data_IF_032335576305
#
_entry.id   IF_032335576305
#
_cell.length_a   1.000
_cell.length_b   1.000
_cell.length_c   1.000
_cell.angle_alpha   90.00
_cell.angle_beta   90.00
_cell.angle_gamma   90.00
#
_symmetry.space_group_name_H-M   'P 1'
#
loop_
_entity.id
_entity.type
_entity.pdbx_description
1 polymer ?
#
# COMPACT_ATOMS: atom_id res chain seq x y z
N UNK A 1 42.47 1.88 13.70
CA UNK A 1 41.73 1.17 14.56
C UNK A 1 40.16 1.11 14.90
N UNK A 2 39.34 -0.03 14.20
CA UNK A 2 38.14 0.17 14.65
C UNK A 2 37.57 -1.06 13.73
N UNK A 3 37.04 -2.63 14.11
CA UNK A 3 36.97 -3.57 14.29
C UNK A 3 35.85 -3.93 13.08
N UNK A 4 35.88 -5.26 12.88
CA UNK A 4 34.88 -5.87 11.55
C UNK A 4 33.27 -6.26 12.51
N UNK A 5 32.25 -6.49 11.64
CA UNK A 5 30.90 -6.80 12.56
C UNK A 5 30.12 -5.74 12.83
N UNK A 6 29.18 -4.90 12.50
CA UNK A 6 28.08 -4.93 13.16
C UNK A 6 27.23 -4.65 12.52
N UNK A 7 26.37 -5.44 11.22
CA UNK A 7 25.16 -5.42 10.63
C UNK A 7 25.27 -4.39 9.32
N UNK A 8 25.10 -4.36 8.41
CA UNK A 8 25.40 -2.99 7.20
C UNK A 8 23.87 -3.50 6.71
N UNK A 9 22.73 -2.87 7.86
CA UNK A 9 21.19 -2.27 7.88
C UNK A 9 21.03 -1.03 7.86
N UNK A 10 22.62 -0.34 8.24
CA UNK A 10 22.27 1.13 8.55
C UNK A 10 22.93 1.95 7.54
N UNK A 11 23.35 1.87 6.39
CA UNK A 11 23.68 2.85 5.65
C UNK A 11 23.33 3.57 5.13
N UNK A 12 22.76 4.50 6.31
CA UNK A 12 22.05 5.69 6.37
C UNK A 12 22.24 6.28 5.13
N UNK A 13 21.86 6.91 3.64
CA UNK A 13 22.20 8.14 2.82
C UNK A 13 21.41 9.25 3.57
N UNK A 14 22.33 10.07 3.99
CA UNK A 14 21.65 12.07 4.23
C UNK A 14 20.56 12.29 4.34
N UNK A 15 19.98 11.05 4.89
CA UNK A 15 18.77 11.81 5.39
C UNK A 15 17.72 10.43 6.35
N UNK A 16 18.64 9.32 6.37
CA UNK A 16 18.06 8.48 7.61
C UNK A 16 17.14 8.30 8.67
N UNK A 17 17.75 9.02 9.55
CA UNK A 17 16.58 8.87 10.52
C UNK A 17 15.15 9.53 10.44
N UNK A 18 14.80 10.20 10.29
CA UNK A 18 13.50 10.74 9.57
C UNK A 18 12.76 10.28 8.58
N UNK A 19 13.54 9.23 7.58
CA UNK A 19 12.69 8.67 6.21
C UNK A 19 12.62 7.39 7.38
N UNK A 20 13.24 6.64 8.20
CA UNK A 20 13.02 5.30 9.13
C UNK A 20 11.58 5.70 10.20
N UNK A 21 11.98 7.20 10.82
CA UNK A 21 10.56 7.42 11.26
C UNK A 21 9.14 7.64 11.01
N UNK A 22 9.19 8.31 9.66
CA UNK A 22 7.94 8.29 9.33
C UNK A 22 7.13 7.22 8.59
N UNK A 23 8.57 6.49 8.28
CA UNK A 23 7.36 4.71 7.71
C UNK A 23 7.05 4.33 9.54
N UNK A 24 8.21 4.16 10.79
CA UNK A 24 7.40 3.70 11.64
C UNK A 24 5.59 4.73 12.37
N UNK A 25 6.06 5.46 12.28
CA UNK A 25 4.98 6.46 11.96
C UNK A 25 3.44 6.27 11.38
N UNK A 26 4.07 6.16 10.25
CA UNK A 26 2.96 5.45 9.10
C UNK A 26 2.55 3.76 9.55
N UNK A 27 3.18 3.31 10.54
CA UNK A 27 2.88 1.80 10.41
C UNK A 27 2.08 1.85 11.81
N UNK A 28 3.02 2.64 12.91
CA UNK A 28 1.72 2.62 13.75
C UNK A 28 0.22 3.27 13.71
N UNK A 29 0.30 4.28 12.96
CA UNK A 29 -1.36 4.95 12.57
C UNK A 29 -1.73 3.94 11.42
N UNK A 30 -1.39 3.24 10.87
CA UNK A 30 -1.85 2.07 10.28
C UNK A 30 -2.66 1.02 11.60
N UNK A 31 -1.73 0.48 12.41
CA UNK A 31 -1.93 -0.69 13.06
C UNK A 31 -3.04 0.11 13.66
N UNK A 32 -2.90 0.93 14.32
CA UNK A 32 -4.15 1.96 14.93
C UNK A 32 -5.53 1.32 14.03
N UNK A 33 -5.13 1.99 12.99
CA UNK A 33 -6.14 2.45 12.05
C UNK A 33 -6.74 0.63 12.00
N UNK A 34 -6.23 0.14 11.71
CA UNK A 34 -6.30 -1.53 11.65
C UNK A 34 -7.62 -2.03 12.69
N UNK A 35 -7.27 -1.53 14.12
CA UNK A 35 -7.69 -1.99 15.56
C UNK A 35 -8.95 -1.52 15.34
N UNK A 36 -8.97 0.04 14.68
CA UNK A 36 -10.31 0.78 15.09
C UNK A 36 -11.57 0.02 13.69
N UNK A 37 -10.83 -0.23 12.58
CA UNK A 37 -11.71 -1.04 11.66
C UNK A 37 -12.26 -2.46 12.04
N UNK A 38 -11.43 -3.32 12.58
CA UNK A 38 -11.70 -4.28 13.15
C UNK A 38 -12.55 -4.24 14.62
N UNK A 39 -12.40 -3.09 14.71
CA UNK A 39 -13.21 -3.19 16.51
C UNK A 39 -15.00 -2.37 16.61
N UNK A 40 -14.98 -2.64 14.56
CA UNK A 40 -16.77 -2.21 14.56
C UNK A 40 -17.26 -2.90 13.19
N UNK A 41 -17.26 -4.42 13.41
CA UNK A 41 -17.62 -5.12 11.91
C UNK A 41 -19.00 -4.63 11.38
N UNK A 42 -19.78 -4.05 12.25
CA UNK A 42 -21.41 -4.02 12.12
C UNK A 42 -21.45 -2.65 11.24
N UNK A 43 -20.38 -1.52 11.39
CA UNK A 43 -20.16 -0.26 10.83
C UNK A 43 -21.17 0.62 11.44
N UNK A 44 -21.56 0.30 13.05
CA UNK A 44 -22.44 0.85 14.04
C UNK A 44 -22.29 2.22 14.55
N UNK A 45 -20.75 2.60 14.56
CA UNK A 45 -20.39 3.19 15.44
C UNK A 45 -19.36 4.36 14.45
N UNK A 46 -18.97 5.29 15.22
CA UNK A 46 -18.68 6.61 14.73
C UNK A 46 -17.05 6.16 13.93
N UNK A 47 -16.30 4.51 14.82
CA UNK A 47 -14.70 4.41 14.56
C UNK A 47 -14.30 4.00 13.55
N UNK A 48 -15.31 3.59 12.45
CA UNK A 48 -15.09 3.51 11.16
C UNK A 48 -14.65 4.66 10.16
N UNK A 49 -15.51 5.82 10.85
CA UNK A 49 -15.17 6.99 10.40
C UNK A 49 -13.62 7.54 10.40
N UNK A 50 -13.49 7.16 12.12
CA UNK A 50 -11.72 7.59 12.73
C UNK A 50 -10.78 7.20 11.92
N UNK A 51 -11.08 5.27 11.91
CA UNK A 51 -10.18 4.17 10.81
C UNK A 51 -10.45 4.86 9.56
N UNK A 52 -11.08 5.36 8.84
CA UNK A 52 -10.90 5.97 7.69
C UNK A 52 -10.20 6.83 7.28
N UNK A 53 -10.09 8.06 8.11
CA UNK A 53 -8.79 9.00 8.76
C UNK A 53 -7.82 8.55 8.92
N UNK A 54 -7.32 8.00 9.45
CA UNK A 54 -6.27 7.16 9.77
C UNK A 54 -5.28 6.98 8.75
N UNK A 55 -6.24 5.64 8.11
CA UNK A 55 -6.05 5.07 6.48
C UNK A 55 -5.38 5.98 6.08
N UNK A 56 -6.08 7.55 5.26
CA UNK A 56 -5.75 8.57 4.72
C UNK A 56 -4.35 9.01 5.24
N UNK A 57 -4.43 8.98 6.42
CA UNK A 57 -2.69 9.42 6.84
C UNK A 57 -1.70 8.34 6.88
N UNK A 58 -1.72 7.21 7.12
CA UNK A 58 -0.91 6.24 7.17
C UNK A 58 -0.75 5.78 5.66
N UNK A 59 -1.55 5.91 4.59
CA UNK A 59 -0.93 5.41 3.06
C UNK A 59 -0.20 6.14 3.07
N UNK A 60 -0.22 7.42 2.77
CA UNK A 60 1.07 8.80 1.97
C UNK A 60 2.38 8.29 3.27
N UNK A 61 2.02 8.13 4.38
CA UNK A 61 3.32 7.99 5.20
C UNK A 61 4.41 7.16 4.31
N UNK A 62 3.30 5.95 4.80
CA UNK A 62 4.44 4.09 4.38
C UNK A 62 4.52 4.46 2.73
N UNK A 63 4.09 4.43 2.10
CA UNK A 63 3.88 4.72 0.29
C UNK A 63 4.90 5.19 -0.06
N UNK A 64 4.77 7.02 0.12
CA UNK A 64 5.59 7.73 -0.41
C UNK A 64 7.32 7.59 0.21
N UNK A 65 7.07 7.58 1.60
CA UNK A 65 8.60 7.53 1.61
C UNK A 65 9.13 6.46 1.49
N UNK A 66 8.80 5.25 1.28
CA UNK A 66 9.48 3.67 1.02
C UNK A 66 9.47 4.23 -1.42
N UNK A 67 8.40 4.36 -1.68
CA UNK A 67 8.72 4.51 -3.16
C UNK A 67 9.12 5.79 -3.52
N UNK A 68 9.47 6.58 -2.84
CA UNK A 68 10.39 7.48 -3.16
C UNK A 68 12.01 7.25 -3.04
N UNK A 69 12.56 6.69 -2.13
CA UNK A 69 13.89 6.00 -1.37
C UNK A 69 13.79 5.09 -2.86
N UNK A 70 12.86 3.87 -3.25
CA UNK A 70 13.21 3.32 -4.34
C UNK A 70 13.76 3.53 -5.78
N UNK A 71 12.90 4.85 -6.12
CA UNK A 71 13.32 5.87 -7.58
C UNK A 71 14.59 6.20 -7.41
N UNK A 72 15.11 6.92 -6.11
CA UNK A 72 16.00 7.69 -6.11
C UNK A 72 17.05 6.71 -6.19
N UNK A 73 16.95 5.19 -5.86
CA UNK A 73 18.00 4.38 -5.63
C UNK A 73 18.67 3.81 -6.81
N UNK A 74 17.19 4.09 -8.44
CA UNK A 74 16.62 4.15 -9.77
C UNK A 74 17.64 2.56 -9.97
N UNK A 75 17.97 2.40 -11.56
CA UNK A 75 18.54 1.18 -12.16
C UNK A 75 17.40 0.31 -12.10
N UNK A 76 17.76 -1.07 -12.49
CA UNK A 76 16.97 -2.57 -13.08
C UNK A 76 16.19 -2.66 -11.51
N UNK A 77 16.77 -2.80 -10.31
CA UNK A 77 16.89 -3.52 -9.22
C UNK A 77 16.12 -2.97 -8.39
N UNK A 78 16.34 -1.29 -8.09
CA UNK A 78 15.00 -0.15 -7.40
C UNK A 78 13.41 -0.54 -8.32
N UNK A 79 13.85 -0.51 -9.62
CA UNK A 79 12.56 -0.48 -10.20
C UNK A 79 11.58 -1.96 -10.09
N UNK A 80 12.34 -2.55 -9.88
CA UNK A 80 11.85 -3.72 -9.59
C UNK A 80 11.19 -4.37 -8.52
N UNK A 81 12.13 -3.98 -7.35
CA UNK A 81 12.12 -3.80 -5.99
C UNK A 81 10.63 -2.58 -5.64
N UNK A 82 10.61 -1.88 -6.10
CA UNK A 82 9.81 -0.63 -6.33
C UNK A 82 8.02 -1.30 -6.99
N UNK A 83 8.43 -1.86 -8.16
CA UNK A 83 7.10 -2.64 -8.75
C UNK A 83 6.97 -3.83 -7.37
N UNK A 84 7.55 -4.99 -6.85
CA UNK A 84 7.30 -5.71 -6.07
C UNK A 84 6.40 -4.78 -4.54
N UNK A 85 6.85 -4.19 -4.41
CA UNK A 85 6.31 -3.21 -2.96
C UNK A 85 5.55 -2.99 -3.56
N UNK A 86 5.12 -2.16 -4.88
CA UNK A 86 3.46 -1.73 -4.71
C UNK A 86 2.24 -2.68 -5.14
N UNK A 87 2.96 -3.72 -5.50
CA UNK A 87 2.01 -5.05 -5.73
C UNK A 87 2.15 -5.80 -4.60
N UNK A 88 2.50 -5.42 -3.16
CA UNK A 88 2.28 -6.12 -2.23
C UNK A 88 1.44 -5.34 -1.20
N UNK A 89 1.43 -3.74 -1.57
CA UNK A 89 0.59 -2.58 -1.02
C UNK A 89 -0.76 -2.80 -1.65
N UNK A 90 -0.72 -3.30 -2.81
CA UNK A 90 -2.34 -3.56 -3.67
C UNK A 90 -2.72 -4.12 -2.76
N UNK A 91 -1.87 -5.64 -3.15
CA UNK A 91 -2.99 -6.79 -2.27
C UNK A 91 -3.60 -6.69 -0.67
N UNK A 92 -2.54 -5.64 0.13
CA UNK A 92 -2.90 -5.60 1.54
C UNK A 92 -4.41 -4.62 0.99
N UNK A 93 -3.67 -3.29 0.26
CA UNK A 93 -5.28 -2.49 0.38
C UNK A 93 -7.09 -3.22 0.03
N UNK A 94 -6.58 -4.46 -1.01
CA UNK A 94 -7.77 -5.61 -1.19
C UNK A 94 -8.55 -5.78 0.18
N UNK A 95 -7.37 -6.45 0.74
CA UNK A 95 -7.98 -7.35 1.60
C UNK A 95 -8.31 -6.81 2.98
N UNK A 96 -8.16 -5.39 3.02
CA UNK A 96 -8.16 -4.59 4.12
C UNK A 96 -9.44 -3.49 3.48
N UNK A 97 -10.03 -3.56 2.01
CA UNK A 97 -10.85 -2.63 1.79
C UNK A 97 -11.03 -1.15 1.65
N UNK A 98 -9.56 -1.07 1.74
CA UNK A 98 -9.27 0.88 1.88
C UNK A 98 -8.76 0.86 0.46
N UNK A 99 -9.23 1.69 -0.61
CA UNK A 99 -8.52 2.33 -1.60
C UNK A 99 -8.08 3.43 -1.48
N UNK A 100 -7.68 4.05 -0.17
CA UNK A 100 -6.35 4.97 0.15
C UNK A 100 -4.84 4.87 -0.32
N UNK A 101 -4.76 3.53 -0.20
CA UNK A 101 -3.31 3.15 -0.47
C UNK A 101 -3.36 3.26 -2.22
N UNK A 102 -4.14 2.91 -2.99
CA UNK A 102 -4.05 2.78 -4.11
C UNK A 102 -3.96 4.04 -4.91
N UNK A 103 -3.84 5.30 -4.23
CA UNK A 103 -4.43 6.83 -4.51
C UNK A 103 -3.28 6.99 -4.21
N UNK A 104 -2.70 6.50 -3.47
CA UNK A 104 -0.93 7.27 -2.81
C UNK A 104 0.04 6.23 -3.48
N UNK A 105 0.08 5.15 -3.99
CA UNK A 105 0.96 4.25 -4.95
C UNK A 105 0.58 4.67 -6.71
N UNK A 106 -0.39 5.55 -7.10
CA UNK A 106 -0.44 5.74 -8.85
C UNK A 106 0.06 6.74 -9.05
N UNK A 107 0.82 7.53 -8.67
CA UNK A 107 1.79 8.43 -9.09
C UNK A 107 3.26 7.13 -9.09
N UNK A 108 3.34 6.92 -8.65
CA UNK A 108 4.73 5.86 -8.41
C UNK A 108 4.20 5.24 -9.82
N UNK A 109 3.36 4.55 -9.81
CA UNK A 109 2.85 3.37 -11.25
C UNK A 109 3.06 4.14 -12.55
N UNK A 110 2.30 5.18 -12.50
CA UNK A 110 2.92 6.26 -13.87
C UNK A 110 4.24 6.21 -13.81
N UNK A 111 4.71 6.88 -12.92
CA UNK A 111 6.30 7.15 -13.00
C UNK A 111 7.18 6.14 -13.81
N UNK A 112 6.64 4.72 -13.25
CA UNK A 112 6.79 3.45 -13.96
C UNK A 112 6.75 2.81 -14.94
N UNK A 113 5.63 3.49 -15.56
CA UNK A 113 4.97 2.75 -16.84
C UNK A 113 5.93 3.80 -17.68
N UNK A 114 5.79 4.79 -17.45
CA UNK A 114 6.25 6.09 -18.40
C UNK A 114 7.98 5.24 -18.85
N UNK A 115 8.66 4.94 -17.87
CA UNK A 115 10.36 4.64 -18.07
C UNK A 115 10.36 2.91 -19.10
N UNK A 116 9.06 2.05 -19.14
CA UNK A 116 8.62 0.91 -19.99
C UNK A 116 8.00 1.73 -21.44
N UNK A 117 7.31 2.62 -20.99
CA UNK A 117 6.89 3.36 -22.42
C UNK A 117 7.93 4.18 -23.34
N UNK A 118 8.68 4.37 -22.97
CA UNK A 118 9.59 4.83 -23.73
C UNK A 118 9.34 6.05 -24.44
N UNK A 119 8.94 7.11 -23.94
CA UNK A 119 8.14 8.43 -23.87
C UNK A 119 7.25 8.56 -24.69
N UNK A 120 6.31 7.39 -23.74
CA UNK A 120 4.40 7.37 -24.41
C UNK A 120 4.13 7.89 -22.79
N UNK A 121 4.67 8.75 -22.47
CA UNK A 121 3.88 9.41 -21.07
C UNK A 121 2.15 9.57 -21.23
N UNK A 122 1.71 9.93 -21.87
CA UNK A 122 0.46 10.09 -22.38
C UNK A 122 -0.22 8.71 -22.21
N UNK A 123 0.59 7.72 -23.01
CA UNK A 123 -0.04 6.35 -22.88
C UNK A 123 0.09 5.51 -21.78
N UNK A 124 1.35 5.78 -21.06
CA UNK A 124 1.03 5.40 -19.65
C UNK A 124 0.16 5.79 -19.02
N UNK A 125 -0.10 6.72 -18.67
CA UNK A 125 -1.19 7.88 -17.83
C UNK A 125 -2.85 7.18 -18.41
N UNK A 126 -3.14 7.08 -19.58
CA UNK A 126 -4.09 6.47 -20.12
C UNK A 126 -4.73 4.79 -20.06
N UNK A 127 -3.16 4.56 -20.13
CA UNK A 127 -3.53 2.36 -19.78
C UNK A 127 -3.27 2.65 -18.40
N UNK A 128 -2.56 3.22 -17.43
CA UNK A 128 -2.36 3.32 -16.04
C UNK A 128 -3.77 3.47 -15.58
N UNK A 129 -4.53 4.68 -15.70
CA UNK A 129 -5.12 5.38 -15.29
C UNK A 129 -6.92 4.50 -15.65
N UNK A 130 -6.76 4.16 -17.03
CA UNK A 130 -8.01 2.67 -17.13
C UNK A 130 -7.64 1.69 -15.98
N UNK A 131 -6.79 1.08 -16.05
CA UNK A 131 -6.24 -0.12 -14.74
C UNK A 131 -7.04 0.36 -13.72
N UNK A 132 -6.42 1.50 -13.02
CA UNK A 132 -7.19 2.10 -11.91
C UNK A 132 -8.41 2.31 -11.62
N UNK A 133 -9.34 2.82 -13.33
CA UNK A 133 -10.54 3.22 -12.89
C UNK A 133 -11.29 1.98 -12.84
N UNK A 134 -10.82 1.02 -13.74
CA UNK A 134 -11.08 -0.75 -13.63
C UNK A 134 -11.22 -1.10 -12.33
N UNK A 135 -9.90 -0.79 -11.49
CA UNK A 135 -9.59 -1.93 -10.79
C UNK A 135 -10.59 -1.01 -9.61
N UNK A 136 -10.78 -0.03 -9.36
CA UNK A 136 -11.97 1.07 -8.22
C UNK A 136 -13.12 0.39 -8.58
N UNK A 137 -13.75 0.08 -9.68
CA UNK A 137 -14.74 -0.03 -10.21
C UNK A 137 -15.70 -1.87 -9.99
N UNK A 138 -14.12 -2.12 -10.36
CA UNK A 138 -14.67 -3.99 -9.78
C UNK A 138 -13.99 -4.49 -8.15
N UNK A 139 -13.84 -3.53 -7.91
CA UNK A 139 -13.20 -3.64 -6.09
C UNK A 139 -13.45 -4.78 -5.30
N UNK A 140 -15.16 -4.42 -4.86
CA UNK A 140 -15.98 -5.38 -4.71
C UNK A 140 -15.85 -7.23 -4.91
N UNK A 141 -16.09 -7.09 -6.46
CA UNK A 141 -15.56 -8.22 -7.56
C UNK A 141 -14.37 -8.41 -6.73
N UNK A 142 -13.47 -8.11 -6.84
CA UNK A 142 -12.09 -8.68 -6.68
C UNK A 142 -11.74 -8.89 -5.55
N UNK A 143 -12.41 -7.99 -4.83
CA UNK A 143 -12.32 -8.44 -3.06
C UNK A 143 -12.73 -9.60 -3.04
N UNK A 144 -13.86 -9.92 -3.19
CA UNK A 144 -14.69 -11.08 -3.44
C UNK A 144 -13.91 -12.54 -3.52
N UNK A 145 -12.83 -12.29 -4.85
CA UNK A 145 -12.36 -13.50 -5.77
C UNK A 145 -11.28 -13.94 -4.62
N UNK A 146 -10.39 -12.88 -3.86
CA UNK A 146 -9.71 -12.98 -3.45
C UNK A 146 -9.98 -13.57 -1.90
N UNK A 147 -11.03 -12.98 -0.90
CA UNK A 147 -11.08 -13.52 -0.12
C UNK A 147 -11.81 -15.11 -0.25
N UNK A 148 -12.11 -15.42 -1.41
CA UNK A 148 -12.67 -17.02 -1.48
C UNK A 148 -11.61 -17.77 -1.52
N UNK A 149 -10.48 -17.32 -2.35
CA UNK A 149 -9.35 -18.47 -2.49
C UNK A 149 -8.11 -18.19 -1.23
N UNK A 150 -8.67 -17.14 -0.25
CA UNK A 150 -7.67 -17.19 0.53
C UNK A 150 -7.76 -18.56 1.50
N UNK A 151 -7.05 -18.87 2.32
CA UNK A 151 -7.39 -20.52 3.72
C UNK A 151 -8.19 -19.51 4.55
N UNK A 152 -8.66 -20.34 5.41
CA UNK A 152 -8.94 -19.83 6.78
C UNK A 152 -7.88 -19.12 7.80
N UNK A 153 -7.96 -18.33 7.95
CA UNK A 153 -7.47 -17.50 9.06
C UNK A 153 -7.80 -16.82 10.54
N UNK A 154 -6.80 -16.94 11.83
CA UNK A 154 -7.86 -16.48 12.57
C UNK A 154 -7.62 -15.06 12.61
N UNK A 155 -8.81 -14.09 12.56
CA UNK A 155 -9.61 -12.94 11.67
C UNK A 155 -10.32 -12.43 11.04
N UNK A 156 -10.29 -13.40 9.89
CA UNK A 156 -11.33 -13.67 9.15
C UNK A 156 -12.56 -13.33 9.27
N UNK A 157 -13.19 -13.84 10.29
CA UNK A 157 -14.98 -13.28 10.61
C UNK A 157 -14.64 -11.69 10.91
N UNK A 158 -13.93 -10.76 11.23
CA UNK A 158 -14.12 -9.60 11.69
C UNK A 158 -14.13 -8.70 10.31
N UNK A 159 -13.52 -8.91 9.26
CA UNK A 159 -13.76 -8.12 7.66
C UNK A 159 -14.93 -8.17 7.63
N UNK A 160 -14.92 -7.17 6.74
CA UNK A 160 -16.12 -6.98 6.41
C UNK A 160 -16.74 -7.71 5.61
N UNK A 161 -18.60 -7.77 5.61
CA UNK A 161 -19.19 -9.14 4.59
C UNK A 161 -18.32 -9.49 3.09
N UNK A 162 -18.01 -10.59 3.10
CA UNK A 162 -17.55 -10.64 1.68
C UNK A 162 -18.46 -11.77 0.60
N UNK A 163 -19.35 -12.61 1.76
CA UNK A 163 -20.39 -13.11 1.09
C UNK A 163 -21.98 -12.61 1.43
N UNK A 164 -22.52 -12.85 0.53
CA UNK A 164 -24.36 -12.25 0.33
C UNK A 164 -24.65 -13.62 1.06
N UNK A 165 -25.59 -12.91 1.92
CA UNK A 165 -26.31 -14.32 2.59
C UNK A 165 -27.28 -15.06 1.85
N UNK A 166 -27.07 -16.24 1.25
CA UNK A 166 -28.23 -16.89 0.51
C UNK A 166 -28.90 -17.83 1.42
#
# INVERSE_FOLDING_TARGET
VFGPEATGFLVISENGPLSLMTVLFGLAVFALAMRLDLSDPMRVSTRSGTAFWLHIVAAPAIVNTVALNLLRSGGIAGQSTLVAFLLVIAVVAIVIDRRSFLVSGAGYSVILASTVFSGGAAHAILVLGLILVLLGAQWDGLRRHIMATLPDFPGKSNLPPYRIAA
#
